data_IF_887795115455
#
_entry.id   IF_887795115455
#
_cell.length_a   1.000
_cell.length_b   1.000
_cell.length_c   1.000
_cell.angle_alpha   90.00
_cell.angle_beta   90.00
_cell.angle_gamma   90.00
#
_symmetry.space_group_name_H-M   'P 1'
#
loop_
_entity.id
_entity.type
_entity.pdbx_description
1 polymer ?
#
# COMPACT_ATOMS: atom_id res chain seq x y z
N UNK A 1 18.23 11.65 -8.60
CA UNK A 1 18.44 11.48 -6.62
C UNK A 1 17.89 12.62 -6.19
N UNK A 2 18.06 13.80 -6.28
CA UNK A 2 17.33 14.58 -6.20
C UNK A 2 15.87 14.89 -6.13
N UNK A 3 15.01 14.48 -6.91
CA UNK A 3 13.84 14.34 -6.53
C UNK A 3 13.31 13.43 -5.65
N UNK A 4 14.31 12.66 -5.21
CA UNK A 4 14.14 11.24 -4.37
C UNK A 4 13.93 11.76 -2.75
N UNK A 5 15.52 12.55 -2.70
CA UNK A 5 15.44 13.35 -1.46
C UNK A 5 14.72 14.28 -1.28
N UNK A 6 14.06 15.00 -2.12
CA UNK A 6 12.87 16.22 -1.66
C UNK A 6 11.66 15.30 -1.35
N UNK A 7 11.04 14.45 -1.75
CA UNK A 7 9.96 13.84 -1.38
C UNK A 7 10.14 12.61 -0.20
N UNK A 8 11.25 12.35 -0.01
CA UNK A 8 11.53 11.72 1.59
C UNK A 8 11.28 13.41 2.18
N UNK A 9 11.83 14.41 1.81
CA UNK A 9 11.78 15.73 2.90
C UNK A 9 10.44 16.14 3.11
N UNK A 10 9.41 16.05 2.08
CA UNK A 10 8.05 16.57 2.15
C UNK A 10 7.25 15.61 2.76
N UNK A 11 7.53 13.95 2.64
CA UNK A 11 6.93 13.54 3.72
C UNK A 11 7.27 13.22 4.84
N UNK A 12 8.51 13.64 5.64
CA UNK A 12 8.69 13.88 6.73
C UNK A 12 8.14 15.11 7.14
N UNK A 13 7.98 15.89 6.50
CA UNK A 13 6.20 17.61 7.45
C UNK A 13 5.69 17.25 7.14
N UNK A 14 4.70 15.78 6.40
CA UNK A 14 3.23 15.68 6.76
C UNK A 14 3.14 15.34 8.21
N UNK A 15 1.80 16.26 8.39
CA UNK A 15 0.84 16.52 9.64
C UNK A 15 -0.38 14.76 9.13
N UNK A 16 -0.32 13.74 9.92
CA UNK A 16 -1.41 13.50 9.19
C UNK A 16 -3.28 13.84 9.76
N UNK A 17 -3.77 14.22 9.32
CA UNK A 17 -5.03 14.88 9.56
C UNK A 17 -6.58 13.93 8.61
N UNK A 18 -7.64 13.78 9.02
CA UNK A 18 -8.76 13.53 7.75
C UNK A 18 -9.16 12.34 8.10
N UNK A 19 -10.12 11.73 7.42
CA UNK A 19 -10.17 10.69 7.22
C UNK A 19 -9.22 9.20 6.29
N UNK A 20 -9.90 7.92 6.24
CA UNK A 20 -9.28 7.43 5.83
C UNK A 20 -9.36 6.65 4.30
N UNK A 21 -9.52 7.15 3.40
CA UNK A 21 -9.80 7.31 2.41
C UNK A 21 -8.84 6.18 1.19
N UNK A 22 -8.19 5.14 1.81
CA UNK A 22 -7.25 3.97 1.24
C UNK A 22 -7.37 4.02 -0.25
N UNK A 23 -8.56 3.80 -0.57
CA UNK A 23 -8.73 3.35 -2.00
C UNK A 23 -8.41 4.55 -3.04
N UNK A 24 -8.39 5.34 -2.39
CA UNK A 24 -8.00 7.01 -3.35
C UNK A 24 -6.67 6.54 -3.59
N UNK A 25 -5.90 6.61 -2.36
CA UNK A 25 -4.48 6.14 -2.96
C UNK A 25 -4.27 5.29 -3.28
N UNK A 26 -4.74 3.91 -3.46
CA UNK A 26 -4.78 2.46 -4.09
C UNK A 26 -5.01 3.11 -6.03
N UNK A 27 -6.07 3.71 -6.13
CA UNK A 27 -6.65 4.19 -7.57
C UNK A 27 -5.13 5.08 -7.95
N UNK A 28 -4.69 6.04 -7.15
CA UNK A 28 -3.43 6.74 -7.84
C UNK A 28 -2.43 6.15 -8.15
N UNK A 29 -2.05 4.25 -7.63
CA UNK A 29 -0.86 4.14 -8.02
C UNK A 29 -1.65 3.13 -9.28
N UNK A 30 -2.76 2.73 -9.67
CA UNK A 30 -3.17 2.13 -10.24
C UNK A 30 -3.08 3.34 -11.66
N UNK A 31 -3.27 4.46 -11.66
CA UNK A 31 -3.24 5.31 -12.81
C UNK A 31 -1.68 5.52 -13.17
N UNK A 32 -0.85 5.39 -12.29
CA UNK A 32 0.68 5.46 -12.69
C UNK A 32 1.19 4.04 -13.51
N UNK A 33 0.32 2.57 -12.75
CA UNK A 33 1.06 1.80 -13.53
C UNK A 33 0.07 1.27 -14.78
N UNK A 34 -1.22 1.47 -14.94
CA UNK A 34 -1.95 2.12 -15.97
C UNK A 34 -0.76 2.66 -17.41
N UNK A 35 -0.70 3.55 -17.02
CA UNK A 35 0.22 4.83 -17.91
C UNK A 35 1.35 4.36 -18.38
N UNK A 36 2.16 3.46 -17.49
CA UNK A 36 3.78 2.98 -17.40
C UNK A 36 3.60 1.87 -19.03
N UNK A 37 2.05 1.42 -19.15
CA UNK A 37 1.98 -0.28 -19.98
C UNK A 37 1.78 -1.05 -18.91
N UNK A 38 1.21 -1.39 -18.34
CA UNK A 38 0.42 -2.28 -17.28
C UNK A 38 1.06 -3.99 -17.80
N UNK A 39 1.26 -4.49 -17.04
CA UNK A 39 1.85 -5.78 -17.63
C UNK A 39 3.43 -6.06 -18.02
N UNK A 40 3.80 -4.86 -18.56
CA UNK A 40 5.28 -4.45 -19.07
C UNK A 40 6.89 -4.50 -17.92
N UNK A 41 6.05 -4.01 -16.58
CA UNK A 41 6.90 -4.11 -15.64
C UNK A 41 6.28 -4.24 -14.22
N UNK A 42 7.12 -5.11 -13.42
CA UNK A 42 6.73 -5.87 -11.97
C UNK A 42 6.78 -4.25 -11.45
N UNK A 43 5.38 -4.01 -10.90
CA UNK A 43 4.89 -3.21 -10.04
C UNK A 43 4.67 -3.69 -8.83
N UNK A 44 5.01 -2.94 -7.56
CA UNK A 44 5.02 -3.22 -6.39
C UNK A 44 3.83 -2.08 -5.67
N UNK A 45 2.99 -2.29 -5.05
CA UNK A 45 2.16 -1.10 -4.59
C UNK A 45 2.65 -1.50 -2.64
N UNK A 46 2.86 -0.78 -2.02
CA UNK A 46 2.89 -1.07 -0.39
C UNK A 46 2.47 0.01 0.03
N UNK A 47 1.57 -0.60 1.15
CA UNK A 47 0.32 0.13 2.11
C UNK A 47 0.99 0.19 3.60
N UNK A 48 1.40 1.65 3.80
CA UNK A 48 1.22 1.78 4.77
C UNK A 48 -0.16 2.40 5.88
N UNK A 49 -0.77 1.60 6.61
CA UNK A 49 -1.70 1.97 7.67
C UNK A 49 -2.05 0.98 8.54
N UNK A 50 -3.08 1.60 9.26
CA UNK A 50 -3.56 0.86 9.89
C UNK A 50 -4.93 -0.08 9.93
N UNK A 51 -5.17 0.26 9.01
CA UNK A 51 -6.40 -0.60 8.50
C UNK A 51 -7.50 -0.49 9.03
N UNK A 52 -7.55 0.49 9.62
CA UNK A 52 -9.22 0.98 10.44
C UNK A 52 -10.17 2.06 9.10
N UNK A 53 -10.73 1.40 8.12
CA UNK A 53 -11.62 1.76 7.24
C UNK A 53 -13.13 1.78 8.11
N UNK A 54 -14.47 2.63 7.93
CA UNK A 54 -15.25 2.92 7.79
C UNK A 54 -16.29 3.02 7.01
N UNK A 55 -17.49 2.68 6.37
CA UNK A 55 -18.49 2.61 6.25
C UNK A 55 -18.16 1.54 5.15
N UNK A 56 -18.52 1.97 4.04
CA UNK A 56 -17.89 1.78 2.33
C UNK A 56 -16.45 2.00 1.79
N UNK A 57 -15.63 2.52 2.60
CA UNK A 57 -14.61 2.16 2.63
C UNK A 57 -13.32 1.13 2.49
N UNK A 58 -13.94 0.01 3.09
CA UNK A 58 -13.21 -0.93 3.06
C UNK A 58 -13.42 -2.13 1.84
N UNK A 59 -14.69 -1.90 1.27
CA UNK A 59 -15.34 -2.39 -0.06
C UNK A 59 -14.63 -1.86 -1.18
N UNK A 60 -14.28 -0.40 -1.33
CA UNK A 60 -13.94 0.13 -1.79
C UNK A 60 -12.10 -0.29 -2.21
N UNK A 61 -11.68 -0.17 -0.92
CA UNK A 61 -10.46 -0.66 -1.14
C UNK A 61 -10.01 -2.01 -1.60
N UNK A 62 -10.67 -3.13 -1.30
CA UNK A 62 -10.55 -4.27 -1.73
C UNK A 62 -11.29 -4.26 -3.27
N UNK A 63 -11.83 -3.37 -3.86
CA UNK A 63 -12.03 -2.94 -5.38
C UNK A 63 -10.64 -2.68 -5.83
N UNK A 64 -9.79 -1.23 -5.80
CA UNK A 64 -9.71 -1.11 -6.03
C UNK A 64 -7.85 -1.27 -5.68
N UNK A 65 -7.71 -2.71 -5.16
CA UNK A 65 -6.63 -3.41 -4.81
C UNK A 65 -6.48 -4.71 -5.72
N UNK A 66 -8.09 -5.16 -5.98
CA UNK A 66 -8.36 -6.07 -6.99
C UNK A 66 -7.44 -5.62 -8.39
N UNK A 67 -8.04 -4.72 -8.56
CA UNK A 67 -7.76 -3.59 -10.25
C UNK A 67 -5.83 -3.97 -9.65
N UNK A 68 -5.39 -3.28 -8.93
CA UNK A 68 -4.20 -3.32 -8.56
C UNK A 68 -3.16 -4.71 -9.27
N UNK A 69 -3.58 -5.88 -9.01
CA UNK A 69 -3.45 -7.35 -8.86
C UNK A 69 -4.15 -7.33 -10.86
N UNK A 70 -4.84 -6.80 -10.95
CA UNK A 70 -5.45 -7.09 -12.57
C UNK A 70 -4.58 -6.54 -13.62
N UNK A 71 -3.39 -5.20 -13.18
CA UNK A 71 -2.65 -4.59 -13.84
C UNK A 71 -1.46 -5.47 -13.59
N UNK A 72 -1.11 -6.35 -12.84
CA UNK A 72 -0.38 -7.35 -12.66
C UNK A 72 0.89 -6.83 -11.52
N UNK A 73 0.09 -5.96 -10.92
CA UNK A 73 0.82 -5.05 -9.27
C UNK A 73 0.81 -6.49 -8.25
N UNK A 74 1.95 -6.51 -7.16
CA UNK A 74 1.79 -7.22 -6.29
C UNK A 74 1.34 -6.03 -5.09
N UNK A 75 0.53 -6.61 -4.06
CA UNK A 75 0.12 -5.26 -2.89
C UNK A 75 0.88 -5.86 -1.56
N UNK A 76 1.38 -4.89 -0.90
CA UNK A 76 1.88 -5.26 0.48
C UNK A 76 1.17 -4.61 1.07
N UNK A 77 0.68 -4.94 2.36
CA UNK A 77 0.09 -4.11 3.83
C UNK A 77 1.14 -3.82 4.31
N UNK A 78 1.43 -3.16 5.08
CA UNK A 78 2.50 -2.71 6.63
C UNK A 78 1.59 -2.14 7.27
N UNK A 79 0.94 -2.34 8.56
CA UNK A 79 0.54 -2.78 9.55
C UNK A 79 0.88 -1.70 10.55
N UNK A 80 0.69 -0.77 10.49
CA UNK A 80 1.13 0.28 11.61
C UNK A 80 0.16 0.14 13.20
N UNK A 81 0.71 0.65 14.35
CA UNK A 81 0.31 0.57 15.53
C UNK A 81 -0.80 -0.25 15.80
N UNK A 82 -2.05 -0.34 16.36
CA UNK A 82 -2.81 -0.86 16.68
C UNK A 82 -4.03 -1.46 15.14
N UNK A 83 -3.20 -2.08 14.03
CA UNK A 83 -4.03 -2.16 12.80
C UNK A 83 -5.01 -3.38 12.80
N UNK A 84 -5.87 -3.53 11.88
CA UNK A 84 -6.70 -4.32 11.68
C UNK A 84 -6.36 -5.87 10.82
N UNK A 85 -5.67 -6.53 11.43
CA UNK A 85 -5.22 -7.32 10.18
C UNK A 85 -6.00 -8.31 9.36
N UNK A 86 -7.20 -7.95 9.51
CA UNK A 86 -8.19 -8.98 8.18
C UNK A 86 -8.59 -7.90 7.42
N UNK A 87 -8.50 -6.40 7.77
CA UNK A 87 -8.68 -5.69 6.62
C UNK A 87 -7.85 -5.98 5.62
N UNK A 88 -6.98 -5.88 6.38
CA UNK A 88 -4.82 -5.88 5.50
C UNK A 88 -5.21 -7.10 4.83
N UNK A 89 -5.43 -8.28 5.05
CA UNK A 89 -5.24 -9.78 4.43
C UNK A 89 -6.14 -9.36 3.46
N UNK A 90 -7.35 -8.59 2.99
CA UNK A 90 -8.17 -8.49 2.25
C UNK A 90 -7.65 -7.26 0.86
N UNK A 91 -7.18 -6.49 1.03
CA UNK A 91 -6.35 -5.66 0.73
C UNK A 91 -4.77 -6.26 0.28
N UNK A 92 -4.20 -6.96 0.94
CA UNK A 92 -2.71 -7.49 -0.03
C UNK A 92 -3.11 -9.02 -0.42
N UNK A 93 -2.36 -9.17 -1.30
CA UNK A 93 -2.52 -10.48 -1.82
C UNK A 93 -2.56 -11.78 -1.28
N UNK A 94 -1.60 -11.76 -0.51
CA UNK A 94 -1.50 -13.07 0.84
C UNK A 94 -1.56 -12.40 2.15
N UNK A 95 -1.50 -13.30 3.21
CA UNK A 95 -1.76 -12.90 4.58
C UNK A 95 -0.33 -12.46 4.68
N UNK A 96 0.52 -13.60 4.26
CA UNK A 96 2.28 -13.38 4.04
C UNK A 96 2.61 -12.34 3.51
N UNK A 97 1.82 -11.43 2.99
CA UNK A 97 2.23 -10.08 2.19
C UNK A 97 1.96 -9.14 3.75
N UNK A 98 1.24 -9.23 4.75
CA UNK A 98 0.51 -8.38 5.78
C UNK A 98 1.55 -8.17 6.52
N UNK A 99 2.27 -6.89 7.34
CA UNK A 99 3.53 -7.37 8.16
C UNK A 99 3.37 -5.80 8.91
N UNK A 100 3.51 -6.27 9.67
CA UNK A 100 3.47 -5.49 11.15
C UNK A 100 4.82 -4.53 11.85
N UNK A 101 4.68 -3.42 12.02
CA UNK A 101 5.92 -2.08 12.29
C UNK A 101 6.14 -2.67 13.46
N UNK A 102 5.49 -3.47 14.49
CA UNK A 102 5.87 -3.60 16.18
C UNK A 102 7.24 -4.04 15.94
N UNK A 103 8.32 -4.54 15.63
CA UNK A 103 9.64 -4.73 15.45
C UNK A 103 10.62 -3.85 14.54
N UNK A 104 10.08 -2.76 13.68
CA UNK A 104 10.55 -2.23 13.12
C UNK A 104 10.80 -2.78 11.78
N UNK A 105 11.18 -2.13 10.46
CA UNK A 105 11.06 -2.35 8.78
C UNK A 105 11.75 -3.75 8.79
N UNK A 106 12.18 -4.26 9.29
CA UNK A 106 12.48 -5.65 9.07
C UNK A 106 11.63 -6.41 8.18
N UNK A 107 10.37 -6.64 8.36
CA UNK A 107 9.65 -6.69 7.23
C UNK A 107 9.57 -6.12 5.75
N UNK A 108 9.98 -5.63 5.87
CA UNK A 108 10.45 -4.73 4.54
C UNK A 108 11.58 -5.33 3.74
N UNK A 109 12.21 -5.86 4.23
CA UNK A 109 13.73 -6.62 3.52
C UNK A 109 13.07 -7.45 3.50
N UNK A 110 12.12 -8.66 3.84
CA UNK A 110 11.55 -9.97 3.48
C UNK A 110 11.20 -9.43 1.57
N UNK A 111 10.77 -8.10 1.94
CA UNK A 111 9.84 -7.69 0.46
C UNK A 111 11.04 -7.20 -0.76
N UNK A 112 12.09 -6.62 -0.34
CA UNK A 112 12.99 -6.59 -1.30
C UNK A 112 13.87 -7.90 -1.69
N UNK A 113 13.64 -8.55 -0.81
CA UNK A 113 14.60 -9.79 -1.15
C UNK A 113 13.57 -11.23 -2.49
N UNK A 114 12.24 -10.74 -2.20
CA UNK A 114 11.09 -11.63 -3.01
C UNK A 114 10.85 -11.15 -4.38
N UNK A 115 11.68 -10.32 -5.07
CA UNK A 115 11.67 -9.84 -6.11
C UNK A 115 12.62 -10.16 -7.03
#
# INVERSE_FOLDING_TARGET
RAKIKKGLKDLEEVKPAGDTYIHEGLKQANLQIANQGASRFSSIIIALTDGKLDGQIPLYAEKEAKKSRELGARVYCVGVYDFVQEQLEKIADTKEQVFPVTGGFQALKGIINSV
#
